data_IF_496096457419
#
_entry.id   IF_496096457419
#
_cell.length_a   1.000
_cell.length_b   1.000
_cell.length_c   1.000
_cell.angle_alpha   90.00
_cell.angle_beta   90.00
_cell.angle_gamma   90.00
#
_symmetry.space_group_name_H-M   'P 1'
#
loop_
_entity.id
_entity.type
_entity.pdbx_description
1 polymer ?
#
# COMPACT_ATOMS: atom_id res chain seq x y z
N UNK A 1 -13.96 -25.90 6.76
CA UNK A 1 -12.58 -25.76 6.07
C UNK A 1 -11.61 -26.14 6.32
N UNK A 2 -10.26 -26.75 6.24
CA UNK A 2 -9.13 -26.54 6.90
C UNK A 2 -8.42 -25.31 6.17
N UNK A 3 -7.36 -25.19 7.14
CA UNK A 3 -6.51 -24.31 6.74
C UNK A 3 -5.76 -23.79 5.61
N UNK A 4 -4.83 -24.83 5.06
CA UNK A 4 -4.51 -25.03 3.57
C UNK A 4 -5.23 -24.52 2.49
N UNK A 5 -6.44 -25.30 2.37
CA UNK A 5 -7.69 -25.30 1.43
C UNK A 5 -8.49 -23.89 1.50
N UNK A 6 -8.48 -22.96 2.68
CA UNK A 6 -8.49 -21.73 2.80
C UNK A 6 -7.79 -21.02 2.41
N UNK A 7 -6.56 -21.09 2.37
CA UNK A 7 -5.11 -20.10 1.77
C UNK A 7 -5.52 -20.40 0.08
N UNK A 8 -5.35 -21.61 -0.60
CA UNK A 8 -5.63 -21.70 -2.09
C UNK A 8 -6.94 -20.82 -2.41
N UNK A 9 -8.24 -21.43 -1.58
CA UNK A 9 -9.21 -20.06 -1.92
C UNK A 9 -9.16 -18.74 -2.03
N UNK A 10 -8.45 -18.03 -0.80
CA UNK A 10 -8.48 -17.06 -0.66
C UNK A 10 -7.09 -16.82 -1.71
N UNK A 11 -6.55 -17.37 -2.10
CA UNK A 11 -5.17 -16.74 -2.28
C UNK A 11 -3.82 -15.80 -1.65
N UNK A 12 -4.00 -16.79 -0.48
CA UNK A 12 -3.05 -16.22 0.71
C UNK A 12 -2.18 -17.41 0.79
N UNK A 13 -0.91 -16.97 1.91
CA UNK A 13 -0.14 -18.01 2.88
C UNK A 13 -0.94 -18.64 3.56
N UNK A 14 -1.05 -19.61 4.35
CA UNK A 14 -1.30 -20.07 5.42
C UNK A 14 -0.98 -19.36 6.73
N UNK A 15 0.52 -18.90 6.36
CA UNK A 15 1.50 -17.92 7.45
C UNK A 15 0.80 -16.39 7.48
N UNK A 16 0.13 -16.20 6.58
CA UNK A 16 -0.77 -14.64 6.16
C UNK A 16 -2.37 -14.93 7.29
N UNK A 17 -2.64 -16.07 7.17
CA UNK A 17 -3.91 -16.38 8.07
C UNK A 17 -3.64 -16.79 9.21
N UNK A 18 -2.79 -17.42 9.61
CA UNK A 18 -2.71 -17.46 11.39
C UNK A 18 -1.81 -16.35 11.74
N UNK A 19 -1.25 -15.14 11.06
CA UNK A 19 -1.06 -14.23 11.42
C UNK A 19 -2.22 -13.03 11.66
N UNK A 20 -3.54 -13.53 10.83
CA UNK A 20 -4.69 -12.68 10.89
C UNK A 20 -5.46 -13.46 12.38
N UNK A 21 -5.17 -14.69 12.65
CA UNK A 21 -5.71 -15.05 14.03
C UNK A 21 -5.02 -14.87 15.24
N UNK A 22 -3.88 -14.45 14.56
CA UNK A 22 -2.50 -14.00 16.36
C UNK A 22 -3.19 -12.44 16.07
N UNK A 23 -3.45 -11.83 15.25
CA UNK A 23 -3.52 -10.25 15.17
C UNK A 23 -5.09 -10.08 15.94
N UNK A 24 -6.25 -11.32 16.02
CA UNK A 24 -7.27 -11.55 16.93
C UNK A 24 -8.52 -10.77 15.53
N UNK A 25 -8.06 -10.51 14.34
CA UNK A 25 -8.70 -10.09 13.16
C UNK A 25 -9.94 -11.47 12.71
N UNK A 26 -9.05 -12.75 13.51
CA UNK A 26 -10.26 -13.61 12.98
C UNK A 26 -10.95 -13.89 15.15
N UNK A 27 -12.27 -14.50 15.13
CA UNK A 27 -12.34 -15.35 15.92
C UNK A 27 -11.31 -16.66 15.99
N UNK A 28 -11.00 -17.39 17.32
CA UNK A 28 -10.54 -18.41 17.00
C UNK A 28 -11.12 -19.62 16.57
N UNK A 29 -10.98 -19.86 15.92
CA UNK A 29 -11.29 -21.19 14.83
C UNK A 29 -11.60 -22.26 15.79
N UNK A 30 -12.59 -23.15 15.32
CA UNK A 30 -13.25 -24.53 16.46
C UNK A 30 -12.35 -25.39 16.15
N UNK A 31 -11.96 -26.01 16.77
CA UNK A 31 -11.21 -26.99 16.31
C UNK A 31 -12.37 -28.42 16.31
N UNK A 32 -11.56 -29.11 14.82
CA UNK A 32 -12.76 -30.53 15.05
C UNK A 32 -12.13 -31.25 15.81
N UNK A 33 -13.05 -32.59 15.54
CA UNK A 33 -12.77 -33.86 16.50
C UNK A 33 -11.01 -34.44 16.15
N UNK A 34 -10.75 -33.78 15.17
CA UNK A 34 -9.46 -34.58 14.80
C UNK A 34 -8.58 -33.15 15.63
N UNK A 35 -8.94 -32.73 16.04
CA UNK A 35 -7.80 -31.71 16.92
C UNK A 35 -6.95 -30.00 15.51
N UNK A 36 -7.72 -30.48 14.55
CA UNK A 36 -7.25 -29.18 13.75
C UNK A 36 -8.36 -27.94 13.22
N UNK A 37 -7.78 -26.84 13.09
CA UNK A 37 -8.49 -25.54 13.30
C UNK A 37 -9.85 -26.25 11.69
N UNK A 38 -10.86 -25.51 12.15
CA UNK A 38 -12.27 -25.66 11.26
C UNK A 38 -12.28 -24.54 10.97
N UNK A 39 -12.22 -23.75 9.77
CA UNK A 39 -13.16 -22.21 9.87
C UNK A 39 -14.36 -22.82 8.57
N UNK A 40 -15.44 -21.54 9.27
CA UNK A 40 -16.77 -21.82 9.05
C UNK A 40 -16.68 -20.83 7.75
N UNK A 41 -18.12 -20.61 7.66
CA UNK A 41 -18.66 -19.78 6.27
C UNK A 41 -18.37 -18.28 6.40
N UNK A 42 -18.66 -17.94 7.68
CA UNK A 42 -18.38 -16.32 8.21
C UNK A 42 -17.22 -16.14 8.49
N UNK A 43 -16.17 -16.94 8.47
CA UNK A 43 -14.93 -16.61 8.73
C UNK A 43 -13.86 -16.67 7.53
N UNK A 44 -14.64 -17.72 6.33
CA UNK A 44 -14.10 -17.49 4.79
C UNK A 44 -14.84 -16.21 4.43
N UNK A 45 -16.24 -15.43 4.64
CA UNK A 45 -16.30 -14.10 4.09
C UNK A 45 -16.16 -12.76 4.84
N UNK A 46 -15.34 -13.27 6.07
CA UNK A 46 -14.55 -12.23 6.69
C UNK A 46 -13.12 -11.95 6.14
N UNK A 47 -12.58 -13.40 6.49
CA UNK A 47 -11.17 -12.99 5.39
C UNK A 47 -10.89 -12.66 4.23
N UNK A 48 -12.11 -12.84 3.28
CA UNK A 48 -12.40 -12.40 2.01
C UNK A 48 -12.44 -10.83 2.09
N UNK A 49 -13.39 -10.17 2.64
CA UNK A 49 -13.49 -8.72 2.96
C UNK A 49 -11.98 -8.27 3.61
N UNK A 50 -11.71 -8.81 4.52
CA UNK A 50 -10.16 -8.04 5.17
C UNK A 50 -9.23 -8.28 4.17
N UNK A 51 -8.69 -9.43 3.38
CA UNK A 51 -8.12 -9.38 2.13
C UNK A 51 -8.18 -8.18 0.76
N UNK A 52 -9.18 -8.34 0.48
CA UNK A 52 -9.74 -7.51 -0.10
C UNK A 52 -9.64 -5.88 -0.09
N UNK A 53 -10.07 -5.37 1.30
CA UNK A 53 -9.39 -3.88 1.67
C UNK A 53 -8.34 -3.95 2.09
N UNK A 54 -7.31 -4.76 2.16
CA UNK A 54 -5.53 -5.14 2.11
C UNK A 54 -5.40 -4.33 0.84
N UNK A 55 -6.18 -5.20 -0.40
CA UNK A 55 -5.37 -5.22 -1.86
C UNK A 55 -5.51 -3.36 -1.75
N UNK A 56 -6.73 -2.58 -1.17
CA UNK A 56 -6.80 -1.39 -1.36
C UNK A 56 -5.78 -0.68 -0.57
N UNK A 57 -5.24 -1.16 0.14
CA UNK A 57 -3.66 -0.41 0.68
C UNK A 57 -4.62 -0.31 2.32
N UNK A 58 -5.58 -0.17 2.54
CA UNK A 58 -6.53 -0.28 4.21
C UNK A 58 -5.34 -0.80 5.14
N UNK A 59 -5.16 -0.02 6.27
CA UNK A 59 -4.33 -0.60 7.33
C UNK A 59 -5.45 -2.07 7.99
N UNK A 60 -4.64 -2.97 8.21
CA UNK A 60 -4.97 -4.23 8.69
C UNK A 60 -5.88 -3.85 10.01
N UNK A 61 -5.62 -3.17 10.79
CA UNK A 61 -6.28 -2.35 12.07
C UNK A 61 -7.98 -1.96 11.66
N UNK A 62 -8.25 -1.23 10.65
CA UNK A 62 -9.13 -0.44 9.82
C UNK A 62 -9.96 -1.91 9.10
N UNK A 63 -9.41 -2.34 8.60
CA UNK A 63 -10.00 -3.56 7.62
C UNK A 63 -10.31 -4.84 8.73
N UNK A 64 -10.01 -5.16 9.75
CA UNK A 64 -10.42 -5.76 10.58
C UNK A 64 -11.76 -5.56 11.73
N UNK A 65 -11.72 -3.74 11.55
CA UNK A 65 -12.82 -2.98 11.93
C UNK A 65 -14.10 -3.37 11.16
N UNK A 66 -13.68 -2.83 9.89
CA UNK A 66 -14.56 -3.09 8.92
C UNK A 66 -15.61 -4.16 9.19
N UNK A 67 -14.86 -5.79 9.06
CA UNK A 67 -15.22 -6.67 8.57
C UNK A 67 -15.82 -7.18 9.67
N UNK A 68 -15.42 -6.24 11.03
CA UNK A 68 -16.91 -6.89 12.12
C UNK A 68 -17.70 -6.08 11.95
N UNK A 69 -17.78 -4.70 11.67
CA UNK A 69 -19.35 -4.03 11.66
C UNK A 69 -19.64 -4.88 10.40
N UNK A 70 -19.58 -5.01 9.66
CA UNK A 70 -20.31 -5.68 8.46
C UNK A 70 -20.97 -7.29 9.09
N UNK A 71 -20.12 -7.88 9.78
CA UNK A 71 -20.85 -9.41 10.18
C UNK A 71 -21.57 -8.98 10.97
N UNK A 72 -21.48 -7.79 11.97
CA UNK A 72 -22.21 -7.77 13.44
C UNK A 72 -23.61 -7.01 12.79
N UNK A 73 -24.01 -6.22 11.81
CA UNK A 73 -25.08 -5.52 11.30
C UNK A 73 -25.23 -4.34 11.74
N UNK A 74 -23.79 -3.75 12.32
CA UNK A 74 -23.50 -2.34 12.06
C UNK A 74 -23.03 -1.35 10.98
N UNK A 75 -24.31 -1.74 10.03
CA UNK A 75 -24.07 -0.81 9.04
C UNK A 75 -23.82 0.76 8.66
N UNK A 76 -24.94 1.21 9.81
CA UNK A 76 -24.44 2.35 9.98
C UNK A 76 -23.26 2.95 10.43
N UNK A 77 -22.42 2.35 10.99
CA UNK A 77 -20.89 2.79 11.90
C UNK A 77 -20.32 2.77 10.34
N UNK A 78 -20.58 1.19 9.36
CA UNK A 78 -19.43 1.34 8.47
C UNK A 78 -19.75 2.31 6.89
N UNK A 79 -20.98 2.31 7.08
CA UNK A 79 -21.51 3.55 6.05
C UNK A 79 -21.12 5.18 6.12
N UNK A 80 -21.02 5.57 7.71
CA UNK A 80 -20.22 6.76 8.14
C UNK A 80 -18.96 6.82 7.97
N UNK A 81 -18.43 5.65 8.26
CA UNK A 81 -16.83 5.48 8.83
C UNK A 81 -16.29 5.76 7.20
N UNK A 82 -16.47 4.55 6.66
CA UNK A 82 -16.23 3.90 5.31
C UNK A 82 -15.28 5.08 4.34
N UNK A 83 -16.64 5.96 3.96
CA UNK A 83 -16.16 7.19 3.10
C UNK A 83 -14.91 8.06 3.49
N UNK A 84 -14.81 8.29 4.91
CA UNK A 84 -13.52 8.83 5.37
C UNK A 84 -12.63 8.03 5.05
N UNK A 85 -12.57 7.04 5.77
CA UNK A 85 -11.40 6.24 5.68
C UNK A 85 -10.80 6.13 3.99
N UNK A 86 -11.91 5.99 2.88
CA UNK A 86 -11.35 5.54 1.92
C UNK A 86 -10.47 7.60 1.32
N UNK A 87 -11.37 8.35 1.59
CA UNK A 87 -10.91 9.72 1.89
C UNK A 87 -9.56 10.11 1.63
N UNK A 88 -9.06 9.26 3.03
CA UNK A 88 -7.56 9.48 3.55
C UNK A 88 -6.68 8.54 2.69
N UNK A 89 -7.22 7.69 2.54
CA UNK A 89 -6.28 6.40 1.58
C UNK A 89 -6.43 7.16 0.26
N UNK A 90 -6.88 7.79 -0.57
CA UNK A 90 -7.03 8.60 -1.93
C UNK A 90 -6.05 9.42 -1.40
N UNK A 91 -6.31 10.57 -0.41
CA UNK A 91 -5.26 11.69 -0.32
C UNK A 91 -3.50 11.27 -0.38
N UNK A 92 -3.41 9.90 0.69
CA UNK A 92 -2.08 9.38 0.12
C UNK A 92 -1.85 8.90 -0.66
N UNK A 93 -2.37 8.37 -1.95
CA UNK A 93 -2.11 8.18 -3.54
C UNK A 93 -2.09 9.29 -4.15
N UNK A 94 -2.63 9.92 -4.11
CA UNK A 94 -2.46 11.13 -4.60
C UNK A 94 -1.27 12.37 -4.38
N UNK A 95 -0.87 12.10 -3.32
CA UNK A 95 0.41 12.87 -3.28
C UNK A 95 1.45 12.05 -3.45
N UNK A 96 1.29 10.81 -3.43
CA UNK A 96 2.60 9.53 -3.64
C UNK A 96 2.58 9.87 -5.43
N UNK A 97 1.45 9.81 -6.16
CA UNK A 97 1.27 10.56 -7.30
C UNK A 97 2.24 11.96 -8.42
N UNK A 98 2.04 12.58 -7.08
CA UNK A 98 2.42 14.39 -7.29
C UNK A 98 3.64 13.60 -7.18
N UNK A 99 4.42 13.51 -6.09
CA UNK A 99 5.74 13.03 -5.76
C UNK A 99 6.56 12.28 -7.17
N UNK A 100 6.06 11.24 -7.40
CA UNK A 100 6.27 10.63 -9.14
C UNK A 100 6.32 11.37 -9.86
N UNK A 101 5.62 12.04 -10.18
CA UNK A 101 5.39 13.06 -11.57
C UNK A 101 6.55 14.02 -11.10
N UNK A 102 6.50 14.56 -10.23
CA UNK A 102 7.95 15.50 -10.18
C UNK A 102 9.11 14.99 -10.47
N UNK A 103 9.77 13.56 -9.43
CA UNK A 103 10.86 12.84 -9.77
C UNK A 103 10.72 12.41 -11.14
N UNK A 104 9.95 11.77 -12.09
CA UNK A 104 9.81 11.99 -13.76
C UNK A 104 9.74 12.66 -14.51
N UNK A 105 9.64 14.27 -14.27
CA UNK A 105 10.33 15.34 -14.66
C UNK A 105 11.40 15.59 -14.79
N UNK A 106 11.45 15.52 -13.31
CA UNK A 106 13.47 15.86 -13.16
C UNK A 106 14.02 15.21 -13.55
N UNK A 107 13.92 13.67 -13.50
CA UNK A 107 14.76 12.28 -15.06
C UNK A 107 14.41 13.23 -15.98
N UNK A 108 13.64 13.02 -16.38
CA UNK A 108 13.47 13.96 -18.17
C UNK A 108 14.38 14.97 -18.27
N UNK A 109 14.10 15.90 -17.55
CA UNK A 109 15.02 17.46 -17.49
C UNK A 109 16.77 16.96 -17.41
N UNK A 110 16.81 15.94 -16.70
CA UNK A 110 18.54 15.60 -16.86
C UNK A 110 18.58 14.45 -18.19
N UNK A 111 17.96 13.84 -18.23
CA UNK A 111 18.17 13.02 -19.60
C UNK A 111 18.49 13.98 -20.71
N UNK A 112 17.56 15.13 -21.28
CA UNK A 112 17.80 16.46 -21.94
C UNK A 112 19.05 16.44 -22.02
N UNK A 113 19.51 17.33 -20.98
CA UNK A 113 20.37 18.07 -20.51
C UNK A 113 21.49 17.31 -20.96
N UNK A 114 21.63 15.70 -20.49
CA UNK A 114 22.46 14.76 -20.77
C UNK A 114 22.84 14.78 -22.31
N UNK A 115 21.96 14.52 -23.43
CA UNK A 115 21.62 13.88 -24.67
C UNK A 115 21.83 15.61 -25.40
N UNK A 116 21.70 16.83 -24.66
CA UNK A 116 22.20 17.88 -25.77
C UNK A 116 23.45 18.59 -25.31
N UNK A 117 24.00 17.70 -24.04
CA UNK A 117 25.39 17.97 -23.93
C UNK A 117 26.31 17.07 -25.10
N UNK A 118 26.70 18.05 -26.53
CA UNK A 118 27.67 17.69 -27.06
C UNK A 118 28.43 17.18 -26.27
N UNK A 119 29.28 16.06 -26.36
CA UNK A 119 30.46 15.19 -26.01
C UNK A 119 32.03 16.07 -26.45
N UNK A 120 32.55 16.71 -25.75
CA UNK A 120 33.52 17.14 -25.50
C UNK A 120 34.90 16.49 -26.09
N UNK A 121 34.81 16.65 -27.23
CA UNK A 121 36.43 15.75 -27.66
C UNK A 121 37.35 16.17 -26.54
N UNK A 122 37.33 14.69 -25.90
CA UNK A 122 39.25 14.88 -25.43
C UNK A 122 39.48 16.00 -24.37
N UNK A 123 39.35 15.92 -23.28
CA UNK A 123 40.00 17.07 -22.32
C UNK A 123 39.27 17.81 -21.42
N UNK A 124 38.17 17.91 -21.33
CA UNK A 124 37.61 19.08 -20.37
C UNK A 124 36.66 18.35 -20.09
N UNK A 125 36.40 18.08 -18.47
CA UNK A 125 35.29 17.79 -17.73
C UNK A 125 34.02 16.91 -18.32
N UNK A 126 34.00 15.51 -18.20
CA UNK A 126 33.39 14.61 -18.98
C UNK A 126 31.97 15.00 -18.61
N UNK A 127 30.62 13.96 -19.32
CA UNK A 127 29.21 14.06 -18.98
C UNK A 127 28.84 14.09 -17.47
N UNK A 128 29.90 12.76 -16.65
CA UNK A 128 29.62 12.79 -15.29
C UNK A 128 29.78 13.77 -14.36
N UNK A 129 30.89 15.05 -14.84
CA UNK A 129 30.91 16.42 -13.64
C UNK A 129 29.93 17.47 -14.24
N UNK A 130 28.62 17.27 -15.48
CA UNK A 130 27.54 18.00 -15.80
C UNK A 130 26.45 17.61 -15.04
N UNK A 131 26.40 16.12 -15.47
CA UNK A 131 25.34 15.51 -14.82
C UNK A 131 25.24 16.36 -12.69
N UNK A 132 26.81 16.02 -12.11
CA UNK A 132 26.82 16.36 -10.86
C UNK A 132 26.65 17.52 -10.46
N UNK A 133 27.05 18.34 -11.41
CA UNK A 133 26.44 20.28 -11.48
C UNK A 133 25.17 19.93 -11.38
N UNK A 134 24.47 19.22 -12.29
CA UNK A 134 22.47 19.53 -12.02
C UNK A 134 22.12 19.35 -11.18
N UNK A 135 22.81 17.95 -10.49
CA UNK A 135 22.02 17.56 -9.23
C UNK A 135 22.79 17.92 -7.84
N UNK A 136 23.68 18.88 -7.97
CA UNK A 136 23.90 19.60 -6.57
C UNK A 136 23.66 20.86 -6.97
N UNK A 137 22.78 21.44 -7.45
CA UNK A 137 22.22 22.69 -7.37
C UNK A 137 20.67 22.50 -7.01
N UNK A 138 20.43 21.58 -6.54
CA UNK A 138 18.71 21.34 -6.28
C UNK A 138 18.77 21.53 -4.58
N UNK A 139 19.59 22.26 -3.67
CA UNK A 139 19.11 22.77 -2.14
C UNK A 139 18.41 24.51 -2.35
N UNK A 140 18.47 24.67 -3.64
CA UNK A 140 16.71 26.02 -3.40
C UNK A 140 15.73 25.17 -3.34
N UNK A 141 15.03 24.99 -2.49
CA UNK A 141 13.59 24.32 -2.37
C UNK A 141 13.10 26.12 -2.17
N UNK A 142 11.86 26.10 -3.33
CA UNK A 142 11.41 27.27 -2.90
C UNK A 142 10.62 27.82 -1.24
N UNK A 143 10.59 29.03 -1.03
CA UNK A 143 10.31 29.71 0.30
C UNK A 143 8.96 29.18 0.26
N UNK A 144 8.33 28.55 1.50
CA UNK A 144 7.33 28.09 2.10
C UNK A 144 6.73 29.14 2.14
N UNK A 145 5.91 29.97 1.65
CA UNK A 145 4.58 30.76 1.76
C UNK A 145 4.11 30.39 3.01
N UNK A 146 4.04 30.52 4.12
CA UNK A 146 2.77 30.90 5.30
C UNK A 146 2.21 32.27 4.87
N UNK A 147 0.96 31.64 5.05
CA UNK A 147 -0.28 32.55 5.01
C UNK A 147 -1.11 31.59 5.79
#
# INVERSE_FOLDING_TARGET
>A
MRIGALANELGVSSDTLRFYERSGLLPRPARGDNGYREYGALDVERLRLIIELRRLDIPIADAGRIAHWCQSGHCSETSAELPDLLGERRAVIHERIAGLRALDQRLGELQRHLSLAELPLVGEAGPCCAAAAVIGNTDQAPPVTQA
#
